data_IF_937122624241
#
_entry.id   IF_937122624241
#
_cell.length_a   1.000
_cell.length_b   1.000
_cell.length_c   1.000
_cell.angle_alpha   90.00
_cell.angle_beta   90.00
_cell.angle_gamma   90.00
#
_symmetry.space_group_name_H-M   'P 1'
#
loop_
_entity.id
_entity.type
_entity.pdbx_description
1 polymer ?
#
# COMPACT_ATOMS: atom_id res chain seq x y z
N UNK A 1 -12.92 -4.03 18.76
CA UNK A 1 -12.97 -3.64 17.38
C UNK A 1 -13.66 -1.92 17.94
N UNK A 2 -15.09 -2.22 18.47
CA UNK A 2 -16.11 -0.67 18.97
C UNK A 2 -15.00 0.01 19.42
N UNK A 3 -13.92 -0.34 20.34
CA UNK A 3 -13.10 0.76 20.78
C UNK A 3 -11.93 1.35 19.89
N UNK A 4 -12.00 0.20 19.14
CA UNK A 4 -10.45 0.89 18.21
C UNK A 4 -10.86 2.30 16.93
N UNK A 5 -11.83 1.47 16.30
CA UNK A 5 -13.06 2.28 16.21
C UNK A 5 -13.60 4.21 16.46
N UNK A 6 -13.52 3.96 17.21
CA UNK A 6 -14.13 4.77 18.18
C UNK A 6 -12.55 6.05 18.21
N UNK A 7 -11.89 5.37 18.60
CA UNK A 7 -10.40 6.20 18.92
C UNK A 7 -10.07 6.43 17.67
N UNK A 8 -10.43 5.75 16.45
CA UNK A 8 -9.90 6.02 15.31
C UNK A 8 -10.42 7.56 14.69
N UNK A 9 -11.97 7.43 14.54
CA UNK A 9 -12.47 8.49 14.77
C UNK A 9 -12.32 9.66 15.76
N UNK A 10 -11.87 9.82 16.66
CA UNK A 10 -11.27 11.09 17.55
C UNK A 10 -10.00 11.06 17.11
N UNK A 11 -8.96 10.83 16.24
CA UNK A 11 -7.84 11.07 15.59
C UNK A 11 -8.16 11.42 14.46
N UNK A 12 -8.98 11.89 13.83
CA UNK A 12 -9.45 12.35 12.33
C UNK A 12 -9.06 14.10 12.79
N UNK A 13 -8.26 14.11 11.56
CA UNK A 13 -7.90 15.34 11.25
C UNK A 13 -9.16 16.53 10.71
N UNK A 14 -9.31 17.57 11.72
CA UNK A 14 -10.13 18.32 11.58
C UNK A 14 -9.29 19.77 11.42
N UNK A 15 -8.31 19.96 11.16
CA UNK A 15 -8.13 21.07 11.04
C UNK A 15 -7.02 21.36 9.38
N UNK A 16 -7.14 22.28 8.96
CA UNK A 16 -6.93 22.91 7.85
C UNK A 16 -5.18 23.49 8.23
N UNK A 17 -4.03 22.03 7.40
CA UNK A 17 -2.65 22.49 7.57
C UNK A 17 -2.12 23.16 6.18
N UNK A 18 -1.26 23.24 5.76
CA UNK A 18 -0.28 23.36 4.41
C UNK A 18 -0.56 23.06 3.63
N UNK A 19 -1.22 21.42 3.54
CA UNK A 19 -1.53 20.31 2.50
C UNK A 19 -3.04 21.26 1.77
N UNK A 20 -3.67 22.03 2.47
CA UNK A 20 -4.73 22.71 1.80
C UNK A 20 -4.22 23.87 1.00
N UNK A 21 -3.11 24.32 1.08
CA UNK A 21 -2.25 25.11 -0.06
C UNK A 21 -2.24 24.70 -1.40
N UNK A 22 -2.25 23.63 -1.85
CA UNK A 22 -2.42 22.99 -2.96
C UNK A 22 -3.58 22.18 -3.69
N UNK A 23 -4.59 22.65 -2.39
CA UNK A 23 -5.55 21.41 -2.23
C UNK A 23 -6.52 22.31 -1.31
N UNK A 24 -7.40 23.28 -1.94
CA UNK A 24 -7.93 24.06 -1.07
C UNK A 24 -9.51 23.74 -1.22
N UNK A 25 -10.02 22.91 -1.39
CA UNK A 25 -11.79 22.62 -2.03
C UNK A 25 -11.90 21.68 -0.71
N UNK A 26 -11.18 20.77 -0.42
CA UNK A 26 -11.76 19.73 0.26
C UNK A 26 -12.04 20.21 1.66
N UNK A 27 -13.22 19.59 2.70
CA UNK A 27 -12.99 20.12 4.27
C UNK A 27 -11.64 18.81 4.58
N UNK A 28 -11.20 19.74 5.93
CA UNK A 28 -10.06 18.77 6.60
C UNK A 28 -10.60 16.92 7.07
N UNK A 29 -10.19 16.45 6.61
CA UNK A 29 -9.96 15.66 7.03
C UNK A 29 -9.01 14.40 7.12
N UNK A 30 -9.13 13.13 7.40
CA UNK A 30 -7.98 11.88 7.05
C UNK A 30 -7.05 11.86 8.40
N UNK A 31 -6.24 10.75 8.46
CA UNK A 31 -5.47 10.83 9.45
C UNK A 31 -3.34 11.12 9.23
N UNK A 32 -3.50 11.34 10.78
CA UNK A 32 -1.57 11.57 10.53
C UNK A 32 -1.46 10.02 11.05
N UNK A 33 0.15 10.42 10.46
CA UNK A 33 1.26 8.99 10.98
C UNK A 33 1.37 9.11 12.37
N UNK A 34 1.52 10.55 13.01
CA UNK A 34 1.86 10.89 14.05
C UNK A 34 1.02 11.92 15.06
N UNK A 35 0.85 11.15 16.33
CA UNK A 35 -0.90 11.24 16.80
C UNK A 35 -0.56 12.97 17.35
N UNK A 36 0.57 13.46 17.72
CA UNK A 36 1.21 15.23 17.75
C UNK A 36 1.35 15.67 16.61
N UNK A 37 1.20 15.39 15.54
CA UNK A 37 0.95 15.95 14.53
C UNK A 37 -0.69 16.14 13.91
N UNK A 38 -1.43 16.57 14.01
CA UNK A 38 -2.45 16.86 13.27
C UNK A 38 -2.55 17.59 12.04
N UNK A 39 -1.36 18.26 12.07
CA UNK A 39 -1.42 19.09 10.46
C UNK A 39 -1.14 18.44 9.55
N UNK A 40 -0.67 17.40 9.67
CA UNK A 40 0.15 16.89 8.14
C UNK A 40 -0.90 15.57 7.98
N UNK A 41 -2.56 15.13 7.89
CA UNK A 41 -3.01 14.13 7.42
C UNK A 41 -2.60 13.53 5.98
N UNK A 42 -2.36 12.05 5.85
CA UNK A 42 -1.45 11.69 4.86
C UNK A 42 -2.19 10.71 4.16
N UNK A 43 -1.87 10.24 2.70
CA UNK A 43 -2.86 9.33 1.94
C UNK A 43 -2.60 8.21 2.21
N UNK A 44 -1.85 7.24 2.47
CA UNK A 44 -1.55 6.07 3.28
C UNK A 44 -2.31 5.83 4.35
N UNK A 45 -2.24 6.70 5.39
CA UNK A 45 -2.71 6.16 6.70
C UNK A 45 -4.12 6.88 6.38
N UNK A 46 -4.55 7.66 5.75
CA UNK A 46 -5.94 7.97 5.61
C UNK A 46 -6.80 6.51 4.91
N UNK A 47 -6.23 6.36 3.74
CA UNK A 47 -6.48 5.04 3.27
C UNK A 47 -6.56 3.66 3.91
N UNK A 48 -5.57 3.69 4.55
CA UNK A 48 -6.07 2.08 5.99
C UNK A 48 -6.95 2.58 6.50
N UNK A 49 -6.96 3.33 7.59
CA UNK A 49 -7.85 3.38 8.25
C UNK A 49 -9.36 3.99 7.81
N UNK A 50 -9.76 3.86 6.63
CA UNK A 50 -10.80 4.15 5.81
C UNK A 50 -11.03 2.43 5.55
N UNK A 51 -10.13 1.72 4.85
CA UNK A 51 -10.45 0.56 5.35
C UNK A 51 -10.75 -0.57 6.54
N UNK A 52 -10.17 -0.06 7.20
CA UNK A 52 -10.35 -0.32 8.29
C UNK A 52 -11.54 -0.35 9.13
N UNK A 53 -12.04 1.36 9.39
CA UNK A 53 -13.36 1.49 9.72
C UNK A 53 -14.76 0.87 8.74
N UNK A 54 -14.26 0.37 7.33
CA UNK A 54 -15.09 -0.16 6.54
C UNK A 54 -15.63 -1.95 7.08
N UNK A 55 -14.52 -2.11 7.78
CA UNK A 55 -14.66 -3.53 8.74
C UNK A 55 -15.44 -3.71 9.93
N UNK A 56 -15.07 -2.49 10.51
CA UNK A 56 -15.99 -2.14 11.39
C UNK A 56 -17.36 -1.79 11.08
N UNK A 57 -18.59 -3.24 11.25
CA UNK A 57 -19.78 -2.44 11.02
C UNK A 57 -20.01 -1.83 12.75
N UNK A 58 -20.52 -0.44 12.26
CA UNK A 58 -21.28 0.15 13.44
C UNK A 58 -22.74 0.12 13.10
N UNK A 59 -23.63 -0.38 13.81
CA UNK A 59 -24.84 -0.77 13.37
C UNK A 59 -25.02 1.10 14.06
N UNK A 60 -25.65 1.84 12.89
CA UNK A 60 -26.16 3.04 12.85
C UNK A 60 -24.91 4.07 13.24
N UNK A 61 -23.90 4.18 13.39
CA UNK A 61 -23.30 5.27 13.21
C UNK A 61 -23.29 6.72 12.54
N UNK A 62 -23.88 7.85 12.43
CA UNK A 62 -24.23 9.01 11.66
C UNK A 62 -22.73 9.34 11.78
N UNK A 63 -22.21 9.58 12.91
CA UNK A 63 -20.69 10.33 12.94
C UNK A 63 -19.53 9.49 12.01
N UNK A 64 -19.47 7.82 11.91
CA UNK A 64 -18.67 7.19 11.09
C UNK A 64 -18.94 7.72 9.91
N UNK A 65 -20.06 7.45 9.33
CA UNK A 65 -20.60 7.74 7.54
C UNK A 65 -19.78 9.59 7.25
N UNK A 66 -20.23 10.09 8.26
CA UNK A 66 -20.01 11.31 8.18
C UNK A 66 -18.74 11.62 8.24
N UNK A 67 -17.52 11.17 9.07
CA UNK A 67 -16.24 10.76 8.74
C UNK A 67 -15.57 10.67 7.46
N UNK A 68 -16.47 9.09 7.11
CA UNK A 68 -15.99 8.30 5.78
C UNK A 68 -15.92 9.31 5.21
N UNK A 69 -17.08 9.89 4.54
CA UNK A 69 -17.49 10.71 3.24
C UNK A 69 -16.70 11.93 2.92
N UNK A 70 -15.87 12.46 4.40
CA UNK A 70 -15.18 13.40 4.65
C UNK A 70 -13.84 13.26 3.99
N UNK A 71 -13.53 11.84 4.21
CA UNK A 71 -12.23 11.43 4.14
C UNK A 71 -12.01 10.91 2.73
N UNK A 72 -12.70 10.82 2.48
CA UNK A 72 -13.20 9.52 1.15
C UNK A 72 -13.01 11.41 0.20
N UNK A 73 -13.44 12.49 0.44
CA UNK A 73 -13.36 13.30 -0.59
C UNK A 73 -12.13 14.38 -0.62
N UNK A 74 -11.98 13.96 0.96
CA UNK A 74 -10.49 14.48 0.66
C UNK A 74 -9.21 13.87 0.63
N UNK A 75 -9.12 12.14 0.17
CA UNK A 75 -8.86 11.38 -0.37
C UNK A 75 -8.41 11.01 -2.06
N UNK A 76 -9.96 11.47 -2.35
CA UNK A 76 -9.64 12.04 -4.11
C UNK A 76 -9.54 13.42 -3.96
N UNK A 77 -9.49 14.01 -3.70
CA UNK A 77 -8.87 15.61 -3.60
C UNK A 77 -7.41 15.84 -4.36
N UNK A 78 -6.57 14.87 -3.38
CA UNK A 78 -5.23 14.30 -3.85
C UNK A 78 -4.90 13.92 -4.82
N UNK A 79 -5.83 13.16 -5.82
CA UNK A 79 -5.28 12.58 -7.07
C UNK A 79 -4.60 13.84 -7.62
N UNK A 80 -3.24 13.53 -8.48
CA UNK A 80 -2.46 14.97 -9.25
C UNK A 80 -3.12 14.40 -10.27
N UNK A 81 -2.51 15.31 -11.50
CA UNK A 81 -2.76 15.68 -12.82
C UNK A 81 -2.12 14.31 -13.59
N UNK A 82 -1.15 13.46 -13.18
CA UNK A 82 -0.35 12.64 -13.80
C UNK A 82 -1.39 10.90 -13.23
N UNK A 83 -2.39 11.55 -12.12
CA UNK A 83 -3.43 10.60 -12.15
C UNK A 83 -3.15 9.54 -10.55
N UNK A 84 -1.76 9.69 -10.32
CA UNK A 84 -1.18 9.23 -9.24
C UNK A 84 -1.81 9.94 -8.02
N UNK A 85 -1.21 9.70 -6.54
CA UNK A 85 -0.94 9.72 -4.98
C UNK A 85 0.12 9.76 -4.85
N UNK A 86 0.54 11.19 -4.14
CA UNK A 86 1.68 11.17 -3.37
C UNK A 86 0.90 11.19 -1.79
N UNK A 87 1.95 11.30 -0.35
CA UNK A 87 1.68 10.86 0.70
C UNK A 87 0.94 12.45 1.40
N UNK A 88 1.78 13.55 0.97
CA UNK A 88 1.24 14.80 1.94
C UNK A 88 1.03 16.17 0.82
N UNK A 89 1.14 15.97 -0.31
CA UNK A 89 1.12 17.24 -1.65
C UNK A 89 0.48 16.88 -2.75
N UNK A 90 0.09 17.90 -3.52
CA UNK A 90 -0.50 17.96 -4.75
C UNK A 90 -0.03 18.23 -5.83
N UNK A 91 0.42 17.44 -6.74
CA UNK A 91 0.77 18.15 -8.03
C UNK A 91 2.22 19.04 -7.66
N UNK A 92 3.21 18.32 -7.22
CA UNK A 92 4.69 18.57 -6.63
C UNK A 92 5.16 19.17 -8.12
N UNK A 93 5.44 19.99 -8.46
CA UNK A 93 6.01 20.05 -10.06
C UNK A 93 7.36 20.49 -10.43
N UNK A 94 8.18 21.06 -9.18
CA UNK A 94 9.82 21.37 -8.84
C UNK A 94 10.77 20.68 -8.71
N UNK A 95 11.31 19.40 -9.68
CA UNK A 95 12.14 18.65 -9.36
C UNK A 95 13.76 19.25 -8.88
N UNK A 96 13.68 20.36 -9.78
CA UNK A 96 15.52 20.63 -9.10
C UNK A 96 15.33 21.27 -7.75
N UNK A 97 14.15 21.25 -7.03
CA UNK A 97 14.69 21.58 -5.54
C UNK A 97 15.17 20.64 -4.54
N UNK A 98 14.96 19.64 -5.28
CA UNK A 98 15.86 18.23 -4.72
C UNK A 98 17.19 18.46 -4.75
N UNK A 99 17.71 19.01 -5.63
CA UNK A 99 19.13 18.86 -6.13
C UNK A 99 19.67 20.38 -4.87
N UNK A 100 18.61 21.00 -3.96
CA UNK A 100 19.02 21.77 -3.45
C UNK A 100 20.21 21.51 -1.74
N UNK A 101 21.29 21.76 -1.64
CA UNK A 101 22.19 21.76 -0.67
C UNK A 101 21.54 21.66 0.47
N UNK A 102 20.30 22.24 0.92
CA UNK A 102 19.85 22.78 1.98
C UNK A 102 18.36 21.91 1.81
N UNK A 103 18.07 21.01 1.03
CA UNK A 103 16.68 20.28 0.78
C UNK A 103 17.20 18.95 1.90
N UNK A 104 16.23 19.21 3.43
CA UNK A 104 16.34 18.04 4.31
C UNK A 104 15.92 16.53 4.01
N UNK A 105 16.78 15.88 4.33
CA UNK A 105 16.39 14.56 4.11
C UNK A 105 15.79 14.33 2.14
N UNK A 106 15.89 15.29 1.08
CA UNK A 106 15.09 15.39 0.05
C UNK A 106 14.09 15.18 0.44
N UNK A 107 13.50 15.46 1.41
CA UNK A 107 12.09 15.57 1.40
C UNK A 107 11.15 16.61 1.41
N UNK A 108 12.14 18.03 0.36
CA UNK A 108 11.15 18.88 0.05
C UNK A 108 10.11 18.59 -0.75
N UNK A 109 10.24 17.50 -1.87
CA UNK A 109 9.39 17.00 -2.76
C UNK A 109 8.51 15.75 -2.21
N UNK A 110 7.08 15.75 -2.64
CA UNK A 110 6.73 14.56 -1.71
C UNK A 110 5.91 14.14 -3.60
N UNK A 111 6.80 13.58 -4.17
CA UNK A 111 6.71 12.71 -5.53
C UNK A 111 5.23 11.93 -5.13
N UNK A 112 4.38 11.76 -6.58
CA UNK A 112 3.24 10.55 -7.10
C UNK A 112 4.37 9.42 -6.88
N UNK A 113 3.84 8.32 -6.46
CA UNK A 113 4.50 7.21 -6.04
C UNK A 113 3.37 5.82 -6.36
N UNK A 114 3.88 5.13 -6.90
CA UNK A 114 3.11 3.45 -7.07
C UNK A 114 2.20 3.07 -6.36
N UNK A 115 3.07 3.18 -4.93
CA UNK A 115 2.34 2.51 -3.94
C UNK A 115 1.11 3.06 -2.91
N UNK A 116 1.06 3.99 -3.44
CA UNK A 116 -0.17 5.00 -2.61
C UNK A 116 -0.91 5.09 -3.64
N UNK A 117 -0.41 5.25 -4.72
CA UNK A 117 -1.62 5.14 -5.71
C UNK A 117 -2.37 3.84 -5.48
N UNK A 118 -1.32 2.54 -5.59
CA UNK A 118 -2.15 1.57 -5.64
C UNK A 118 -2.94 1.29 -4.28
N UNK A 119 -3.00 2.21 -2.91
CA UNK A 119 -3.25 1.61 -2.12
C UNK A 119 -4.38 2.06 -2.05
N UNK A 120 -4.75 3.47 -3.00
CA UNK A 120 -5.63 4.44 -3.26
C UNK A 120 -6.83 3.47 -3.91
N UNK A 121 -6.65 2.68 -5.16
CA UNK A 121 -7.33 1.67 -5.77
C UNK A 121 -7.57 0.58 -4.79
N UNK A 122 -7.12 -0.12 -4.11
CA UNK A 122 -7.21 -0.83 -3.04
C UNK A 122 -8.58 -0.18 -1.86
N UNK A 123 -8.67 0.76 -1.34
CA UNK A 123 -9.38 1.58 -0.26
C UNK A 123 -10.56 1.44 -1.57
N UNK A 124 -10.56 2.20 -2.79
CA UNK A 124 -11.38 2.41 -3.90
C UNK A 124 -12.80 1.36 -4.17
N UNK A 125 -11.82 -0.40 -4.32
CA UNK A 125 -12.31 -1.89 -4.32
C UNK A 125 -12.69 -2.17 -3.53
N UNK A 126 -12.34 -2.28 -1.61
CA UNK A 126 -12.77 -2.10 -0.76
C UNK A 126 -13.98 -1.66 -0.57
N UNK A 127 -14.36 -0.18 -0.96
CA UNK A 127 -15.90 0.02 -1.00
C UNK A 127 -17.22 0.74 -2.18
N UNK A 128 -16.57 -0.73 -3.14
CA UNK A 128 -17.24 -1.06 -4.37
C UNK A 128 -17.52 0.17 -4.95
N UNK A 129 -16.44 1.16 -5.00
CA UNK A 129 -16.35 2.33 -6.05
C UNK A 129 -16.45 1.94 -7.52
N UNK A 130 -16.71 3.19 -8.21
CA UNK A 130 -16.83 2.58 -9.79
C UNK A 130 -15.66 2.63 -10.30
N UNK A 131 -15.14 1.34 -11.06
CA UNK A 131 -13.94 0.96 -11.19
C UNK A 131 -13.71 1.68 -13.50
N UNK A 132 -14.63 2.38 -13.46
CA UNK A 132 -14.98 3.41 -15.04
C UNK A 132 -14.48 4.83 -14.66
N UNK A 133 -14.98 4.69 -12.91
CA UNK A 133 -14.60 6.13 -12.65
C UNK A 133 -13.25 6.40 -13.53
N UNK A 134 -13.36 8.20 -13.70
CA UNK A 134 -11.80 8.80 -14.17
C UNK A 134 -10.99 8.63 -13.56
N UNK A 135 -11.20 9.16 -11.84
CA UNK A 135 -9.54 8.92 -11.36
C UNK A 135 -9.16 7.12 -11.21
N UNK A 136 -10.13 6.76 -11.15
CA UNK A 136 -9.56 4.62 -11.12
C UNK A 136 -8.85 4.92 -12.72
N UNK A 137 -9.53 5.11 -13.89
CA UNK A 137 -8.86 4.85 -15.01
C UNK A 137 -7.70 5.71 -14.98
N UNK A 138 -7.55 6.91 -14.61
CA UNK A 138 -6.20 7.85 -14.81
C UNK A 138 -4.94 7.29 -13.92
N UNK A 139 -5.60 6.82 -12.57
CA UNK A 139 -4.66 5.80 -11.67
C UNK A 139 -4.03 4.97 -12.44
N UNK A 140 -5.15 3.68 -12.75
CA UNK A 140 -4.41 2.78 -13.78
C UNK A 140 -3.35 3.11 -15.02
N UNK A 141 -4.11 4.34 -14.99
CA UNK A 141 -2.79 4.49 -16.47
C UNK A 141 -1.24 5.02 -16.30
N UNK A 142 -1.60 5.45 -14.83
CA UNK A 142 -0.52 6.06 -14.21
C UNK A 142 0.78 4.90 -13.79
N UNK A 143 -0.28 3.82 -13.26
CA UNK A 143 0.66 2.38 -13.01
C UNK A 143 1.16 1.65 -14.23
N UNK A 144 0.78 1.76 -15.15
CA UNK A 144 1.10 1.30 -16.26
C UNK A 144 2.11 2.31 -16.68
N UNK A 145 2.49 3.70 -16.88
CA UNK A 145 3.56 3.94 -16.95
C UNK A 145 4.48 4.17 -16.26
N UNK A 146 4.51 3.94 -15.47
CA UNK A 146 5.46 4.10 -14.00
C UNK A 146 6.18 2.30 -13.47
N UNK A 147 5.63 1.70 -14.31
CA UNK A 147 6.21 0.16 -14.54
C UNK A 147 7.53 -0.06 -15.04
N UNK A 148 8.45 -0.37 -14.10
CA UNK A 148 9.62 -0.57 -14.75
C UNK A 148 9.79 -1.50 -15.68
N UNK A 149 10.84 -1.85 -16.38
CA UNK A 149 10.70 -2.78 -17.95
C UNK A 149 11.35 -3.89 -17.44
N UNK A 150 11.68 -4.53 -16.12
CA UNK A 150 11.44 -5.88 -15.78
C UNK A 150 10.01 -6.47 -15.63
N UNK A 151 9.12 -5.33 -15.08
CA UNK A 151 7.75 -5.77 -15.11
C UNK A 151 7.97 -5.17 -13.36
N UNK A 152 8.40 -4.77 -12.42
CA UNK A 152 8.48 -4.49 -11.49
C UNK A 152 8.02 -3.33 -11.00
N UNK A 153 7.77 -2.19 -10.10
CA UNK A 153 7.24 -1.04 -9.30
C UNK A 153 8.61 -0.97 -8.22
N UNK A 154 8.49 0.73 -8.18
CA UNK A 154 9.42 1.09 -7.30
C UNK A 154 8.60 1.42 -5.99
N UNK A 155 8.92 1.08 -5.07
CA UNK A 155 8.18 1.58 -3.61
C UNK A 155 8.57 2.48 -2.66
N UNK A 156 8.09 3.39 -2.43
CA UNK A 156 8.83 4.75 -2.10
C UNK A 156 8.70 4.18 -0.28
N UNK A 157 7.15 3.90 0.14
CA UNK A 157 7.09 3.85 1.76
C UNK A 157 7.60 2.46 2.36
N UNK A 158 7.72 0.95 1.73
CA UNK A 158 8.14 0.34 2.03
C UNK A 158 9.25 -0.63 1.29
N UNK A 159 10.30 -1.27 1.71
CA UNK A 159 11.51 -1.98 1.21
C UNK A 159 11.11 -2.72 -0.25
N UNK A 160 11.77 -2.56 -0.73
CA UNK A 160 11.14 -1.66 -2.13
C UNK A 160 10.72 -2.13 -3.53
N UNK A 161 11.01 -2.48 -4.32
CA UNK A 161 10.74 -3.08 -5.57
C UNK A 161 9.31 -4.58 -5.10
N UNK A 162 9.80 -5.07 -4.15
CA UNK A 162 8.99 -6.25 -3.55
C UNK A 162 7.67 -5.38 -3.18
N UNK A 163 7.99 -4.80 -2.53
CA UNK A 163 6.44 -3.77 -1.70
C UNK A 163 6.05 -2.91 -2.71
N UNK A 164 6.02 -2.38 -3.52
CA UNK A 164 5.86 -1.71 -4.87
C UNK A 164 4.84 -2.46 -5.50
N UNK A 165 5.66 -3.85 -5.77
CA UNK A 165 4.88 -4.16 -6.95
C UNK A 165 3.53 -5.62 -6.25
N UNK A 166 3.81 -5.47 -5.10
CA UNK A 166 2.72 -6.16 -4.31
C UNK A 166 1.77 -5.38 -4.23
N UNK A 167 1.74 -3.96 -3.57
CA UNK A 167 0.94 -3.20 -3.79
C UNK A 167 0.09 -2.93 -5.09
N UNK A 168 0.94 -2.59 -6.10
CA UNK A 168 0.23 -2.69 -7.08
C UNK A 168 -0.61 -3.56 -7.95
N UNK A 169 -0.46 -4.89 -7.31
CA UNK A 169 -0.81 -6.07 -7.88
C UNK A 169 -2.42 -6.42 -6.75
N UNK A 170 -2.34 -6.07 -5.72
CA UNK A 170 -3.27 -6.16 -4.37
C UNK A 170 -4.37 -4.76 -5.34
N UNK A 171 -3.82 -3.88 -5.47
CA UNK A 171 -4.72 -2.26 -5.72
C UNK A 171 -5.61 -2.92 -6.70
N UNK A 172 -4.88 -3.20 -8.02
CA UNK A 172 -5.82 -3.53 -9.32
C UNK A 172 -6.69 -5.06 -9.25
N UNK A 173 -6.26 -6.01 -7.91
CA UNK A 173 -7.27 -7.00 -7.84
C UNK A 173 -8.35 -6.07 -7.55
N UNK A 174 -7.92 -5.52 -6.08
CA UNK A 174 -9.38 -5.00 -5.40
C UNK A 174 -10.42 -4.32 -6.44
N UNK A 175 -9.77 -3.55 -7.28
CA UNK A 175 -10.67 -2.30 -7.78
C UNK A 175 -11.57 -3.01 -9.03
N UNK A 176 -11.23 -4.50 -9.30
CA UNK A 176 -11.71 -5.28 -10.19
C UNK A 176 -11.06 -5.04 -11.25
N UNK A 177 -9.98 -4.80 -11.60
CA UNK A 177 -9.34 -4.85 -12.77
C UNK A 177 -8.75 -6.34 -12.94
N UNK A 178 -8.58 -6.09 -15.08
CA UNK A 178 -8.64 -7.16 -15.36
C UNK A 178 -7.49 -8.08 -14.92
N UNK A 179 -6.98 -9.30 -14.37
CA UNK A 179 -5.45 -9.15 -13.45
C UNK A 179 -4.95 -10.44 -15.06
N UNK A 180 -5.15 -10.40 -15.90
CA UNK A 180 -4.89 -11.61 -17.44
C UNK A 180 -3.89 -10.61 -17.96
N UNK A 181 -4.31 -9.05 -18.37
CA UNK A 181 -3.53 -8.52 -18.86
C UNK A 181 -1.71 -8.44 -18.71
N UNK A 182 -0.92 -8.89 -20.01
CA UNK A 182 0.34 -9.18 -20.03
C UNK A 182 1.40 -8.20 -19.18
N UNK A 183 0.72 -6.97 -19.22
CA UNK A 183 1.52 -6.27 -18.21
C UNK A 183 1.67 -6.48 -16.40
N UNK A 184 0.59 -6.57 -16.29
CA UNK A 184 0.37 -7.15 -14.75
C UNK A 184 1.00 -8.55 -14.20
N UNK A 185 1.10 -9.57 -15.17
CA UNK A 185 1.39 -10.42 -15.96
C UNK A 185 2.96 -10.69 -15.04
N UNK A 186 3.78 -9.82 -15.82
CA UNK A 186 4.83 -9.16 -15.72
C UNK A 186 5.48 -8.80 -14.19
N UNK A 187 5.03 -7.97 -13.73
CA UNK A 187 5.04 -7.95 -12.69
C UNK A 187 4.78 -9.13 -11.17
N UNK A 188 4.14 -9.78 -11.78
CA UNK A 188 4.20 -11.75 -11.18
C UNK A 188 5.58 -12.26 -11.50
N UNK A 189 5.55 -12.08 -12.43
CA UNK A 189 6.47 -13.25 -13.14
C UNK A 189 8.32 -12.24 -12.75
N UNK A 190 8.16 -11.23 -12.36
CA UNK A 190 9.10 -10.73 -11.33
C UNK A 190 9.50 -11.00 -9.98
N UNK A 191 8.59 -11.16 -9.46
CA UNK A 191 8.49 -11.30 -8.13
C UNK A 191 8.39 -12.87 -7.88
N UNK A 192 7.85 -14.13 -9.10
CA UNK A 192 8.34 -15.14 -8.97
C UNK A 192 9.97 -15.32 -9.24
N UNK A 193 10.73 -14.29 -10.17
CA UNK A 193 12.23 -14.25 -10.19
C UNK A 193 12.95 -14.26 -9.35
N UNK A 194 12.27 -13.58 -8.03
CA UNK A 194 13.16 -13.09 -6.96
C UNK A 194 13.09 -13.53 -5.80
N UNK A 195 12.30 -14.70 -5.66
CA UNK A 195 12.20 -15.77 -4.47
C UNK A 195 13.75 -16.71 -4.75
N UNK A 196 14.11 -16.61 -3.54
CA UNK A 196 15.26 -17.20 -2.93
C UNK A 196 15.14 -18.59 -2.95
N UNK A 197 16.44 -19.06 -2.76
CA UNK A 197 16.42 -20.85 -2.63
C UNK A 197 15.63 -21.53 -1.48
N UNK A 198 15.45 -20.85 0.10
CA UNK A 198 14.96 -21.53 1.17
C UNK A 198 13.21 -20.68 0.62
N UNK A 199 12.91 -20.54 -0.44
CA UNK A 199 11.57 -19.91 -0.41
C UNK A 199 10.80 -18.92 -0.29
N UNK A 200 11.61 -17.61 0.49
CA UNK A 200 11.37 -16.31 1.04
C UNK A 200 11.78 -15.72 -0.18
N UNK A 201 11.63 -14.54 0.02
CA UNK A 201 11.66 -13.42 -0.43
C UNK A 201 12.13 -12.25 0.42
N UNK A 202 13.34 -10.93 0.11
CA UNK A 202 13.86 -10.55 0.55
C UNK A 202 14.61 -8.82 -0.56
N UNK A 203 14.61 -7.95 0.56
CA UNK A 203 14.94 -6.89 -1.04
C UNK A 203 15.75 -5.94 0.52
N UNK A 204 17.37 -5.48 -0.35
CA UNK A 204 17.36 -4.66 0.48
C UNK A 204 17.63 -3.08 0.91
N UNK A 205 17.56 -2.17 1.69
CA UNK A 205 17.65 -1.16 1.16
C UNK A 205 18.34 -0.24 0.06
N UNK A 206 19.48 -1.21 0.31
CA UNK A 206 20.27 -0.71 -0.98
C UNK A 206 19.90 -0.80 -2.32
N UNK A 207 19.09 -1.01 -2.60
CA UNK A 207 18.16 -1.05 -3.91
C UNK A 207 17.81 0.30 -4.58
N UNK A 208 17.37 1.67 -3.46
CA UNK A 208 17.24 2.57 -3.58
C UNK A 208 18.38 3.35 -4.08
N UNK A 209 19.70 2.58 -3.86
CA UNK A 209 20.74 3.70 -4.25
C UNK A 209 21.58 2.88 -5.47
N UNK A 210 21.29 1.05 -5.35
CA UNK A 210 21.23 0.63 -6.78
C UNK A 210 20.18 -0.33 -7.27
N UNK A 211 19.69 0.42 -8.49
CA UNK A 211 18.63 -0.57 -8.10
C UNK A 211 19.09 -1.74 -9.05
N UNK A 212 20.26 -2.71 -9.50
CA UNK A 212 20.62 -3.60 -10.07
C UNK A 212 20.42 -4.69 -8.93
N UNK A 213 20.55 -4.25 -7.39
CA UNK A 213 19.57 -4.82 -6.36
C UNK A 213 18.19 -4.92 -5.99
N UNK A 214 17.67 -4.79 -7.39
CA UNK A 214 16.27 -5.43 -7.22
C UNK A 214 15.98 -6.89 -6.82
N UNK A 215 15.00 -7.09 -5.76
CA UNK A 215 15.05 -8.56 -5.15
C UNK A 215 15.60 -9.03 -4.73
N UNK A 216 17.31 -8.58 -3.93
CA UNK A 216 17.90 -9.53 -3.67
C UNK A 216 18.35 -8.80 -2.28
N UNK A 217 18.23 -9.70 -1.25
CA UNK A 217 18.28 -9.79 -0.01
C UNK A 217 18.13 -10.96 1.20
N UNK A 218 18.43 -11.13 1.97
CA UNK A 218 17.97 -12.37 2.97
C UNK A 218 16.58 -12.50 2.77
N UNK A 219 15.78 -13.61 2.97
CA UNK A 219 14.44 -13.65 3.17
C UNK A 219 13.78 -13.26 4.52
N UNK A 220 12.96 -12.15 4.05
CA UNK A 220 12.23 -12.07 5.66
C UNK A 220 10.91 -12.53 5.68
N UNK A 221 10.34 -12.06 6.88
CA UNK A 221 8.73 -12.67 7.25
C UNK A 221 8.19 -11.56 6.13
N UNK A 222 7.78 -10.43 6.66
CA UNK A 222 7.45 -9.31 5.84
C UNK A 222 7.57 -9.84 4.31
N UNK A 223 8.24 -9.35 3.87
CA UNK A 223 8.68 -9.18 2.15
C UNK A 223 8.27 -10.54 1.51
N UNK A 224 7.98 -11.79 2.10
CA UNK A 224 7.70 -13.01 2.10
C UNK A 224 6.04 -13.07 1.95
N UNK A 225 5.44 -11.93 3.14
CA UNK A 225 4.03 -12.30 3.20
C UNK A 225 3.77 -11.53 1.57
N UNK A 226 4.43 -9.99 1.49
CA UNK A 226 4.15 -9.03 0.76
C UNK A 226 4.02 -10.06 -1.05
N UNK A 227 5.72 -10.49 -1.61
CA UNK A 227 5.11 -11.33 -2.80
C UNK A 227 4.07 -12.42 -2.66
N UNK A 228 3.50 -12.88 -1.39
CA UNK A 228 2.75 -14.25 -1.70
C UNK A 228 1.56 -13.70 -2.01
N UNK A 229 1.19 -12.45 -1.30
CA UNK A 229 0.00 -11.89 -1.70
C UNK A 229 -0.07 -11.02 -2.83
N UNK A 230 0.93 -10.39 -3.45
CA UNK A 230 1.20 -9.72 -4.82
C UNK A 230 0.44 -11.29 -5.50
N UNK A 231 1.22 -12.20 -5.64
CA UNK A 231 0.87 -13.40 -6.56
C UNK A 231 -0.22 -14.07 -6.62
N UNK A 232 -0.72 -14.21 -5.60
CA UNK A 232 -2.25 -14.68 -4.89
C UNK A 232 -3.35 -13.71 -5.90
N UNK A 233 -2.55 -12.01 -5.91
CA UNK A 233 -3.84 -11.23 -6.84
C UNK A 233 -4.02 -11.28 -7.79
N UNK A 234 -2.94 -12.50 -8.62
CA UNK A 234 -2.84 -12.55 -9.96
C UNK A 234 -4.03 -14.09 -10.55
N UNK A 235 -4.21 -14.29 -9.22
CA UNK A 235 -5.27 -15.47 -9.30
C UNK A 235 -4.95 -16.97 -9.35
N UNK A 236 -4.16 -17.13 -9.87
CA UNK A 236 -3.30 -18.56 -9.90
C UNK A 236 -2.89 -19.34 -8.45
N UNK A 237 -3.47 -19.75 -7.57
CA UNK A 237 -3.38 -19.97 -6.43
C UNK A 237 -2.36 -21.46 -6.00
N UNK A 238 -2.04 -22.02 -7.18
CA UNK A 238 -1.16 -23.13 -6.82
C UNK A 238 0.33 -23.24 -7.61
N UNK A 239 0.63 -21.88 -7.84
CA UNK A 239 2.23 -21.71 -8.28
C UNK A 239 2.98 -22.81 -7.37
N UNK A 240 4.20 -22.89 -7.50
CA UNK A 240 5.20 -23.24 -7.18
C UNK A 240 5.39 -21.88 -5.97
N UNK A 241 5.66 -21.35 -6.33
CA UNK A 241 6.64 -19.82 -5.36
C UNK A 241 5.66 -19.73 -4.68
N UNK A 242 4.13 -19.62 -4.52
CA UNK A 242 3.41 -19.55 -3.53
C UNK A 242 3.66 -20.87 -2.35
N UNK A 243 3.29 -21.84 -3.06
CA UNK A 243 3.87 -23.28 -2.20
C UNK A 243 5.03 -23.19 -1.22
N UNK A 244 5.77 -22.40 -1.94
CA UNK A 244 7.32 -22.42 -1.18
C UNK A 244 7.71 -21.30 -0.17
N UNK A 245 7.08 -20.40 -0.41
CA UNK A 245 6.67 -19.10 0.57
C UNK A 245 5.87 -19.21 1.76
N UNK A 246 4.85 -20.29 1.29
CA UNK A 246 3.75 -20.40 2.68
C UNK A 246 4.75 -21.23 3.25
N UNK A 247 5.75 -22.53 3.10
CA UNK A 247 6.29 -23.37 3.67
C UNK A 247 7.74 -22.42 4.77
N UNK A 248 7.89 -21.64 3.45
CA UNK A 248 8.87 -20.70 4.43
C UNK A 248 8.26 -19.74 5.62
N UNK A 249 6.74 -19.40 5.18
CA UNK A 249 6.43 -18.77 6.53
C UNK A 249 6.15 -19.55 7.82
N UNK A 250 5.77 -20.94 7.55
CA UNK A 250 5.49 -22.00 8.75
C UNK A 250 6.36 -22.27 9.47
N UNK A 251 7.73 -22.34 8.16
CA UNK A 251 8.34 -23.12 8.80
C UNK A 251 9.78 -22.08 9.90
N UNK A 252 9.85 -20.95 9.60
CA UNK A 252 10.65 -19.95 10.25
C UNK A 252 9.38 -19.08 11.80
N UNK A 253 7.80 -20.18 11.56
CA UNK A 253 7.17 -19.21 12.73
C UNK A 253 7.75 -19.99 14.06
N UNK A 254 8.19 -19.09 15.08
CA UNK A 254 8.44 -19.66 16.08
C UNK A 254 7.23 -20.27 17.54
N UNK A 255 7.62 -20.84 18.04
CA UNK A 255 6.35 -21.59 19.36
C UNK A 255 5.57 -20.77 19.95
N UNK A 256 5.90 -19.31 19.93
CA UNK A 256 5.04 -18.60 20.48
C UNK A 256 4.16 -18.05 19.42
N UNK A 257 4.17 -17.92 17.98
CA UNK A 257 3.35 -18.00 17.43
C UNK A 257 4.24 -16.60 16.22
N UNK A 258 5.05 -16.00 16.60
CA UNK A 258 5.80 -15.06 15.78
C UNK A 258 6.71 -15.59 15.22
N UNK A 259 7.27 -14.24 14.30
CA UNK A 259 8.36 -14.29 13.57
C UNK A 259 9.74 -13.87 13.90
N UNK A 260 10.94 -13.86 13.50
CA UNK A 260 11.84 -12.87 14.08
C UNK A 260 12.07 -11.94 12.51
N UNK A 261 12.81 -11.04 12.00
CA UNK A 261 13.22 -10.34 11.31
C UNK A 261 14.13 -9.14 11.69
N UNK A 262 15.25 -9.19 11.86
CA UNK A 262 15.92 -8.27 12.43
C UNK A 262 16.47 -7.24 11.63
N UNK A 263 16.04 -7.63 10.09
CA UNK A 263 16.00 -6.44 8.59
C UNK A 263 15.35 -5.59 8.86
N UNK A 264 15.45 -4.41 8.11
CA UNK A 264 14.85 -3.03 8.17
C UNK A 264 14.11 -3.03 6.73
N UNK A 265 12.78 -3.18 6.84
CA UNK A 265 11.94 -3.29 5.24
C UNK A 265 10.40 -1.79 5.46
N UNK A 266 10.76 -1.09 6.09
CA UNK A 266 10.05 -0.13 6.48
C UNK A 266 11.23 1.24 5.61
N UNK A 267 10.51 2.14 5.06
CA UNK A 267 11.23 3.32 4.73
C UNK A 267 10.42 4.69 5.38
N UNK A 268 11.48 5.70 5.89
CA UNK A 268 10.88 6.84 6.23
C UNK A 268 11.17 7.98 4.74
N UNK A 269 12.55 8.27 4.82
CA UNK A 269 13.08 8.79 3.61
C UNK A 269 13.66 7.83 2.60
N UNK A 270 13.42 7.55 1.05
CA UNK A 270 14.43 6.67 0.62
C UNK A 270 15.98 7.19 -0.11
N UNK A 271 16.88 6.73 0.80
CA UNK A 271 17.95 7.07 0.18
C UNK A 271 18.55 8.28 1.57
N UNK A 272 18.15 8.16 2.73
CA UNK A 272 18.56 8.80 3.98
C UNK A 272 17.89 8.23 5.07
N UNK A 273 16.95 7.95 5.37
CA UNK A 273 16.94 6.93 6.45
C UNK A 273 15.49 6.20 6.38
N UNK A 274 15.49 4.95 6.84
CA UNK A 274 14.75 3.57 7.05
C UNK A 274 14.13 3.36 8.60
N UNK A 275 13.09 2.52 7.95
CA UNK A 275 12.60 2.41 9.52
C UNK A 275 12.22 0.82 9.78
N UNK A 276 12.80 0.47 11.34
CA UNK A 276 12.16 -1.18 11.64
C UNK A 276 10.76 -0.74 12.01
N UNK A 277 9.26 -1.51 11.38
CA UNK A 277 8.66 -1.98 11.85
C UNK A 277 8.05 -2.92 12.87
N UNK A 278 8.78 -2.81 13.76
CA UNK A 278 8.37 -4.43 14.64
C UNK A 278 6.29 -4.89 14.40
N UNK A 279 5.69 -3.93 14.05
CA UNK A 279 4.34 -5.19 13.67
C UNK A 279 4.69 -5.65 12.31
N UNK A 280 5.31 -5.41 11.25
CA UNK A 280 5.19 -6.09 10.20
C UNK A 280 5.69 -7.59 9.72
N UNK A 281 6.77 -8.00 10.92
CA UNK A 281 6.68 -9.46 10.94
C UNK A 281 5.82 -10.18 11.91
N UNK A 282 4.57 -9.71 12.25
CA UNK A 282 3.75 -10.51 12.58
C UNK A 282 2.39 -10.25 11.72
N UNK A 283 2.12 -8.93 11.47
CA UNK A 283 0.89 -8.48 10.94
C UNK A 283 0.89 -9.05 9.19
N UNK A 284 1.93 -8.67 8.51
CA UNK A 284 2.17 -9.12 7.14
C UNK A 284 2.11 -10.75 6.79
N UNK A 285 2.76 -11.44 7.53
CA UNK A 285 2.90 -13.28 7.58
C UNK A 285 0.90 -13.74 7.80
N UNK A 286 0.41 -13.35 8.57
CA UNK A 286 -0.61 -13.54 9.31
C UNK A 286 -1.47 -12.82 8.03
N UNK A 287 -1.78 -12.14 7.42
CA UNK A 287 -2.22 -11.29 6.42
C UNK A 287 -2.22 -12.08 5.21
N UNK A 288 -0.66 -12.60 4.59
CA UNK A 288 -0.84 -13.21 3.57
C UNK A 288 -1.39 -14.56 3.62
N UNK A 289 -1.22 -15.80 5.18
CA UNK A 289 -1.83 -17.00 5.49
C UNK A 289 -3.05 -16.90 5.72
N UNK A 290 -4.10 -15.53 5.63
CA UNK A 290 -4.93 -15.52 5.88
C UNK A 290 -5.96 -14.93 4.47
N UNK A 291 -5.06 -14.37 3.43
CA UNK A 291 -5.59 -14.07 2.15
C UNK A 291 -5.10 -14.92 1.37
N UNK A 292 -4.50 -15.95 1.48
CA UNK A 292 -4.27 -17.13 0.89
C UNK A 292 -5.34 -18.13 1.00
N UNK A 293 -5.95 -18.57 2.27
CA UNK A 293 -6.86 -19.49 2.51
C UNK A 293 -7.89 -18.70 2.26
N UNK A 294 -8.44 -17.46 2.18
CA UNK A 294 -9.52 -16.88 2.07
C UNK A 294 -10.27 -17.14 0.50
N UNK A 295 -8.80 -16.79 -0.31
CA UNK A 295 -8.80 -17.17 -1.85
C UNK A 295 -8.98 -18.47 -2.00
N UNK A 296 -8.06 -19.11 -1.66
CA UNK A 296 -9.17 -20.79 -1.72
C UNK A 296 -10.02 -21.71 -1.59
N UNK A 297 -10.89 -20.63 -0.47
CA UNK A 297 -12.05 -20.70 0.28
C UNK A 297 -13.34 -20.14 -1.12
N UNK A 298 -12.33 -19.31 -2.05
CA UNK A 298 -13.65 -18.71 -2.89
C UNK A 298 -14.13 -17.22 -2.12
N UNK A 299 -13.83 -16.77 -1.15
CA UNK A 299 -13.73 -15.47 -0.53
C UNK A 299 -12.93 -14.29 -0.91
N UNK A 300 -12.72 -14.13 -2.34
CA UNK A 300 -12.42 -13.45 -3.01
C UNK A 300 -13.10 -11.84 -2.58
N UNK A 301 -11.96 -11.02 -2.45
CA UNK A 301 -12.45 -9.66 -1.59
C UNK A 301 -13.32 -8.84 -2.90
N UNK A 302 -14.46 -9.24 -3.31
CA UNK A 302 -15.00 -8.77 -4.53
C UNK A 302 -15.18 -7.22 -3.91
N UNK A 303 -15.34 -6.40 -5.37
CA UNK A 303 -15.87 -5.15 -5.20
C UNK A 303 -17.30 -5.46 -4.97
N UNK A 304 -18.09 -4.85 -3.87
CA UNK A 304 -19.35 -4.92 -3.78
C UNK A 304 -20.21 -5.57 -2.70
N UNK A 305 -19.31 -5.83 -1.61
CA UNK A 305 -19.59 -6.81 -0.54
C UNK A 305 -20.91 -5.63 0.55
N UNK A 306 -21.04 -4.68 0.12
CA UNK A 306 -21.99 -3.92 0.42
C UNK A 306 -23.15 -3.65 -0.66
N UNK A 307 -24.02 -4.48 -1.06
CA UNK A 307 -25.44 -4.31 -1.99
C UNK A 307 -26.56 -4.19 -0.53
N UNK A 308 -26.97 -2.68 -0.36
CA UNK A 308 -27.64 -2.69 0.65
C UNK A 308 -28.54 -3.36 0.12
N UNK A 309 -29.16 -4.73 0.93
CA UNK A 309 -30.61 -4.95 0.98
C UNK A 309 -31.68 -3.95 1.25
#
# INVERSE_FOLDING_TARGET
>A
MRRAAKWLLDKEVRIRGDWAFNNSHPKASGWAFEYNNAYYPDVDDTAMVLMALRLVRPEESWELEGAFRRALDWQLSFQCRDGGWAAFDKNVTTPWLEDMPFADHNAILDPTCSDLTARTLELLGYIGFNPKARCVRDAIHYLIETQEADGSWYGRWGVNYIYGTWQVLRGLRAIGHDMTQDWILRGRDWLESCQNDDGGWGETCATYENPAMKGIGVSTASQTAWAIMGICACGDLDRTSIQRGLRFLLSSQKSNGSWDEPEITGTGFPGVFYLKYDMYRQNFPLLALATYVNYRNGFITRPGFYQSS
#
